data_IF_926773573322
#
_entry.id   IF_926773573322
#
_cell.length_a   1.000
_cell.length_b   1.000
_cell.length_c   1.000
_cell.angle_alpha   90.00
_cell.angle_beta   90.00
_cell.angle_gamma   90.00
#
_symmetry.space_group_name_H-M   'P 1'
#
loop_
_entity.id
_entity.type
_entity.pdbx_description
1 polymer ?
#
# COMPACT_ATOMS: atom_id res chain seq x y z
N UNK A 1 10.70 12.89 -20.39
CA UNK A 1 11.33 12.09 -21.57
C UNK A 1 10.59 10.73 -21.11
N UNK A 2 9.26 10.12 -21.74
CA UNK A 2 8.87 9.14 -21.71
C UNK A 2 9.88 7.96 -22.41
N UNK A 3 9.86 6.86 -21.53
CA UNK A 3 10.78 5.69 -22.10
C UNK A 3 9.92 4.94 -22.92
N UNK A 4 10.95 4.77 -24.29
CA UNK A 4 10.57 4.44 -25.58
C UNK A 4 10.36 3.02 -25.53
N UNK A 5 9.91 2.13 -24.55
CA UNK A 5 9.07 0.82 -24.14
C UNK A 5 8.50 0.96 -23.09
N UNK A 6 6.73 0.18 -23.76
CA UNK A 6 6.01 0.33 -22.51
C UNK A 6 6.46 -0.65 -21.16
N UNK A 7 6.24 -0.29 -20.31
CA UNK A 7 7.02 -0.85 -19.26
C UNK A 7 6.24 -2.30 -18.67
N UNK A 8 5.82 -2.88 -19.18
CA UNK A 8 5.28 -4.07 -19.15
C UNK A 8 5.57 -5.06 -17.74
N UNK A 9 4.80 -5.14 -16.64
CA UNK A 9 5.00 -6.26 -15.76
C UNK A 9 4.44 -7.50 -16.33
N UNK A 10 5.21 -8.66 -16.15
CA UNK A 10 4.29 -10.32 -16.04
C UNK A 10 3.43 -10.58 -15.30
N UNK A 11 3.11 -9.49 -13.88
CA UNK A 11 2.55 -10.09 -12.57
C UNK A 11 1.01 -8.74 -13.27
N UNK A 12 -0.15 -9.11 -13.19
CA UNK A 12 -0.81 -7.64 -12.45
C UNK A 12 -0.37 -6.60 -11.65
N UNK A 13 -0.37 -5.65 -12.18
CA UNK A 13 0.05 -4.56 -11.03
C UNK A 13 -0.87 -3.51 -11.23
N UNK A 14 -0.82 -3.21 -9.63
CA UNK A 14 -2.53 -2.21 -8.47
C UNK A 14 -1.16 -1.19 -8.02
N UNK A 15 -1.62 -0.18 -8.00
CA UNK A 15 -1.49 1.02 -7.14
C UNK A 15 -2.58 1.36 -6.33
N UNK A 16 -2.26 1.37 -4.96
CA UNK A 16 -3.51 2.13 -4.25
C UNK A 16 -2.92 3.67 -3.50
N UNK A 17 -3.57 4.30 -3.54
CA UNK A 17 -3.15 5.59 -3.10
C UNK A 17 -4.51 6.29 -2.23
N UNK A 18 -4.41 7.21 -1.41
CA UNK A 18 -5.82 7.50 -0.95
C UNK A 18 -5.42 9.35 -1.13
N UNK A 19 -6.76 10.06 -1.66
CA UNK A 19 -6.61 11.64 -1.47
C UNK A 19 -6.81 12.52 -0.81
N UNK A 20 -6.77 12.92 0.07
CA UNK A 20 -7.87 13.96 1.28
C UNK A 20 -8.33 15.16 -0.10
N UNK A 21 -9.70 15.48 0.45
CA UNK A 21 -10.19 16.30 -0.64
C UNK A 21 -10.98 17.31 0.47
N UNK A 22 -10.79 18.62 1.10
CA UNK A 22 -11.13 19.22 1.87
C UNK A 22 -12.33 20.30 1.53
N UNK A 23 -13.23 19.93 2.21
CA UNK A 23 -14.89 20.41 2.11
C UNK A 23 -15.18 21.30 3.26
N UNK A 24 -16.13 22.01 3.23
CA UNK A 24 -17.01 23.12 3.81
C UNK A 24 -17.40 22.44 4.87
N UNK A 25 -17.05 22.40 6.46
CA UNK A 25 -17.56 22.11 7.84
C UNK A 25 -19.08 22.09 7.77
N UNK A 26 -19.42 23.45 7.56
CA UNK A 26 -20.70 24.24 7.43
C UNK A 26 -22.05 23.38 6.26
N UNK A 27 -21.37 23.23 4.97
CA UNK A 27 -21.91 22.71 4.01
C UNK A 27 -22.27 21.32 4.09
N UNK A 28 -21.17 20.54 4.88
CA UNK A 28 -21.07 19.35 4.85
C UNK A 28 -20.59 18.22 6.38
N UNK A 29 -21.72 18.48 7.52
CA UNK A 29 -20.96 18.13 8.81
C UNK A 29 -21.06 16.99 9.18
N UNK A 30 -21.60 16.06 8.70
CA UNK A 30 -21.16 14.60 8.21
C UNK A 30 -19.82 14.27 8.10
N UNK A 31 -18.83 15.49 7.14
CA UNK A 31 -17.81 14.87 7.01
C UNK A 31 -16.55 15.44 7.72
N UNK A 32 -17.40 15.75 9.16
CA UNK A 32 -16.24 16.09 10.39
C UNK A 32 -14.91 15.58 9.95
N UNK A 33 -13.61 16.18 10.22
CA UNK A 33 -12.41 16.00 9.83
C UNK A 33 -11.24 16.62 11.16
N UNK A 34 -11.60 18.12 11.08
CA UNK A 34 -10.61 18.88 12.37
C UNK A 34 -11.42 19.29 12.77
N UNK A 35 -11.57 20.56 13.76
CA UNK A 35 -12.28 21.04 14.53
C UNK A 35 -12.81 22.15 13.85
N UNK A 36 -12.31 22.84 12.49
CA UNK A 36 -13.45 23.66 11.54
C UNK A 36 -13.01 23.33 10.59
N UNK A 37 -12.72 21.95 10.09
CA UNK A 37 -12.99 21.26 8.66
C UNK A 37 -13.40 20.31 8.09
N UNK A 38 -14.43 20.64 7.39
CA UNK A 38 -14.70 18.74 6.61
C UNK A 38 -13.68 18.77 5.94
N UNK A 39 -13.22 16.89 5.78
CA UNK A 39 -12.98 16.28 4.56
C UNK A 39 -13.39 14.86 4.22
N UNK A 40 -13.51 14.48 3.42
CA UNK A 40 -13.46 13.32 2.41
C UNK A 40 -11.78 12.68 2.06
N UNK A 41 -11.85 11.26 2.12
CA UNK A 41 -10.98 10.66 1.64
C UNK A 41 -11.14 10.02 0.29
N UNK A 42 -10.40 10.28 -0.99
CA UNK A 42 -10.83 9.16 -1.79
C UNK A 42 -9.85 8.21 -1.86
N UNK A 43 -9.94 7.08 -1.64
CA UNK A 43 -9.44 6.04 -2.32
C UNK A 43 -9.57 5.26 -3.49
N UNK A 44 -8.20 5.39 -4.08
CA UNK A 44 -8.38 4.59 -5.77
C UNK A 44 -7.10 3.18 -5.51
N UNK A 45 -7.85 2.62 -6.14
CA UNK A 45 -6.33 1.29 -6.66
C UNK A 45 -6.81 1.14 -8.23
N UNK A 46 -5.92 1.74 -8.79
CA UNK A 46 -5.41 1.81 -10.02
C UNK A 46 -4.58 0.48 -11.11
N UNK A 47 -5.54 0.04 -11.89
CA UNK A 47 -4.84 -1.18 -12.46
C UNK A 47 -4.09 -0.94 -13.72
N UNK A 48 -2.48 -1.20 -13.46
CA UNK A 48 -1.59 -0.95 -14.16
C UNK A 48 -1.76 -1.59 -15.89
N UNK A 49 -2.56 -2.38 -16.02
CA UNK A 49 -2.75 -3.01 -17.57
C UNK A 49 -3.85 -2.29 -18.17
N UNK A 50 -4.34 -1.22 -17.50
CA UNK A 50 -5.21 -0.87 -18.83
C UNK A 50 -5.21 0.95 -18.75
N UNK A 51 -4.47 0.65 -16.92
CA UNK A 51 -4.30 2.35 -16.45
C UNK A 51 -5.57 3.16 -15.78
N UNK A 52 -6.43 2.14 -15.69
CA UNK A 52 -8.20 2.04 -15.08
C UNK A 52 -8.11 2.20 -13.59
N UNK A 53 -9.25 3.10 -13.12
CA UNK A 53 -9.38 2.44 -12.02
C UNK A 53 -10.37 1.22 -11.95
N UNK A 54 -9.48 0.58 -10.88
CA UNK A 54 -10.08 -0.24 -10.90
C UNK A 54 -11.62 -0.80 -9.78
N UNK A 55 -11.14 0.16 -8.57
CA UNK A 55 -11.62 0.36 -7.77
C UNK A 55 -11.63 1.58 -6.80
N UNK A 56 -12.40 2.35 -6.60
CA UNK A 56 -12.67 4.20 -5.76
C UNK A 56 -13.63 3.45 -4.67
N UNK A 57 -13.17 4.36 -4.27
CA UNK A 57 -13.88 4.31 -2.42
C UNK A 57 -13.67 5.95 -1.69
N UNK A 58 -14.83 6.33 -1.10
CA UNK A 58 -15.11 7.69 -0.89
C UNK A 58 -15.48 7.31 0.93
N UNK A 59 -14.83 7.93 1.78
CA UNK A 59 -14.67 7.99 2.94
C UNK A 59 -14.63 9.70 3.59
N UNK A 60 -14.96 9.09 5.25
CA UNK A 60 -14.50 10.37 5.48
C UNK A 60 -13.10 10.31 6.34
N UNK A 61 -12.84 12.01 6.39
CA UNK A 61 -11.13 12.52 6.11
C UNK A 61 -10.50 11.60 7.24
N UNK A 62 -11.33 10.94 8.44
CA UNK A 62 -10.79 10.32 9.94
C UNK A 62 -10.18 8.76 9.06
N UNK A 63 -10.67 8.41 8.00
CA UNK A 63 -10.60 7.08 8.02
C UNK A 63 -9.62 6.31 7.74
N UNK A 64 -8.40 5.51 8.52
CA UNK A 64 -7.67 5.33 8.23
C UNK A 64 -7.26 4.22 6.93
N UNK A 65 -6.58 4.36 6.16
CA UNK A 65 -5.95 4.10 4.56
C UNK A 65 -6.01 2.52 4.68
N UNK A 66 -5.90 2.04 5.56
CA UNK A 66 -5.27 0.83 5.49
C UNK A 66 -7.13 -0.07 6.00
N UNK A 67 -7.95 0.63 6.21
CA UNK A 67 -8.84 -0.13 6.54
C UNK A 67 -9.65 -0.32 5.05
N UNK A 68 -9.75 0.78 4.44
CA UNK A 68 -10.07 0.74 2.93
C UNK A 68 -8.99 -0.61 2.17
N UNK A 69 -8.20 -0.39 2.53
CA UNK A 69 -7.18 -1.42 2.09
C UNK A 69 -7.48 -3.22 1.99
N UNK A 70 -8.09 -2.85 2.89
CA UNK A 70 -8.33 -4.39 3.78
C UNK A 70 -9.54 -5.27 2.85
N UNK A 71 -10.75 -4.19 2.33
CA UNK A 71 -11.74 -4.56 1.69
C UNK A 71 -11.53 -4.67 0.27
N UNK A 72 -10.07 -4.41 -0.27
CA UNK A 72 -9.83 -4.69 -1.79
C UNK A 72 -9.80 -5.94 -1.76
N UNK A 73 -9.57 -6.95 -2.69
CA UNK A 73 -9.68 -7.88 -3.69
C UNK A 73 -8.51 -7.65 -4.58
N UNK A 74 -7.34 -8.59 -4.55
CA UNK A 74 -6.75 -8.74 -5.93
C UNK A 74 -6.07 -10.36 -6.54
N UNK A 75 -6.17 -10.19 -7.48
CA UNK A 75 -6.26 -11.52 -7.92
C UNK A 75 -4.74 -12.54 -7.93
N UNK A 76 -4.63 -13.52 -7.65
CA UNK A 76 -3.36 -14.48 -7.41
C UNK A 76 -2.42 -13.85 -8.26
N UNK A 77 -1.44 -13.90 -7.77
CA UNK A 77 -0.06 -13.50 -7.97
C UNK A 77 -0.05 -12.36 -8.46
N UNK A 78 -1.03 -11.24 -8.57
CA UNK A 78 -1.02 -9.95 -8.64
C UNK A 78 0.34 -9.29 -7.51
N UNK A 79 0.72 -8.12 -8.10
CA UNK A 79 1.86 -6.84 -7.13
C UNK A 79 0.72 -5.80 -7.01
N UNK A 80 0.91 -5.34 -5.72
CA UNK A 80 0.40 -4.49 -4.95
C UNK A 80 1.02 -3.07 -4.30
N UNK A 81 1.36 -2.28 -5.09
CA UNK A 81 2.24 -1.17 -4.49
C UNK A 81 1.24 -0.05 -3.72
N UNK A 82 1.94 -0.13 -2.75
CA UNK A 82 1.28 0.56 -1.31
C UNK A 82 1.87 1.80 -0.69
N UNK A 83 1.84 3.05 -0.13
CA UNK A 83 1.84 4.01 0.51
C UNK A 83 2.50 3.57 1.77
N UNK A 84 3.37 3.92 2.56
CA UNK A 84 3.36 3.78 3.67
C UNK A 84 2.12 4.10 5.12
N UNK A 85 1.10 4.80 4.61
CA UNK A 85 -0.33 5.09 5.45
C UNK A 85 -1.28 3.58 5.31
N UNK A 86 -0.85 2.65 4.37
CA UNK A 86 -1.16 0.98 4.72
C UNK A 86 -0.45 0.14 5.47
N UNK A 87 0.34 0.76 6.16
CA UNK A 87 1.39 -0.10 6.96
C UNK A 87 0.68 -1.18 7.86
N UNK A 88 0.54 -2.36 7.70
CA UNK A 88 -0.04 -3.35 8.56
C UNK A 88 0.21 -4.75 8.20
N UNK A 89 0.59 -5.20 9.27
CA UNK A 89 1.64 -6.80 9.42
C UNK A 89 0.29 -7.88 9.30
N UNK A 90 -0.08 -7.67 9.34
CA UNK A 90 -1.49 -8.78 9.56
C UNK A 90 -2.31 -8.75 7.99
N UNK A 91 -2.55 -7.64 7.39
CA UNK A 91 -2.87 -7.85 5.95
C UNK A 91 -1.91 -7.72 4.94
N UNK A 92 -0.12 -7.68 5.74
CA UNK A 92 0.71 -8.35 4.51
C UNK A 92 0.84 -9.76 5.07
N UNK A 93 0.14 -10.31 5.54
CA UNK A 93 0.08 -11.84 6.05
C UNK A 93 -0.91 -11.99 5.12
N UNK A 94 -1.93 -11.75 5.21
CA UNK A 94 -3.24 -11.98 4.68
C UNK A 94 -3.07 -11.81 3.24
N UNK A 95 -2.36 -11.26 2.82
CA UNK A 95 -1.56 -11.28 1.03
C UNK A 95 -0.84 -12.33 0.37
N UNK A 96 -0.06 -12.14 1.33
CA UNK A 96 1.15 -13.30 1.42
C UNK A 96 0.36 -14.91 1.12
N UNK A 97 -0.67 -14.90 2.31
CA UNK A 97 -1.35 -16.55 2.39
C UNK A 97 -2.24 -16.76 1.04
N UNK A 98 -2.77 -15.45 0.37
CA UNK A 98 -3.35 -15.54 -1.00
C UNK A 98 -2.75 -15.24 -2.30
N UNK A 99 -1.38 -15.25 -1.87
CA UNK A 99 -0.21 -15.43 -2.70
C UNK A 99 -0.30 -14.35 -3.88
N UNK A 100 -0.64 -13.07 -2.92
CA UNK A 100 -0.37 -11.74 -3.18
C UNK A 100 0.96 -11.70 -3.07
N UNK A 101 1.98 -10.11 -3.89
CA UNK A 101 2.79 -10.14 -3.92
C UNK A 101 2.77 -8.43 -3.24
N UNK A 102 3.68 -7.89 -2.28
CA UNK A 102 2.98 -6.01 -2.30
C UNK A 102 4.33 -5.55 -1.94
N UNK A 103 4.56 -4.22 -2.52
CA UNK A 103 5.80 -3.38 -2.48
C UNK A 103 5.24 -2.47 -1.22
N UNK A 104 6.31 -1.76 -0.64
CA UNK A 104 5.53 -0.80 0.66
C UNK A 104 6.58 -0.16 1.36
N UNK A 105 6.95 0.67 1.25
CA UNK A 105 7.96 1.38 2.64
C UNK A 105 7.75 0.84 3.91
N UNK A 106 9.34 0.25 3.61
CA UNK A 106 9.18 0.06 5.37
C UNK A 106 9.51 1.25 6.56
N UNK A 107 8.42 0.86 8.07
CA UNK A 107 9.23 1.86 8.92
C UNK A 107 10.17 1.88 9.18
N UNK A 108 10.83 3.19 9.34
CA UNK A 108 12.25 3.19 10.00
C UNK A 108 12.55 2.75 11.58
N UNK A 109 11.68 2.56 12.33
CA UNK A 109 11.54 1.55 13.69
C UNK A 109 10.93 0.16 13.33
N UNK A 110 11.03 -0.78 12.14
CA UNK A 110 10.68 -1.81 11.91
C UNK A 110 11.57 -2.45 12.61
N UNK A 111 11.82 -3.08 13.63
CA UNK A 111 12.58 -4.08 14.39
C UNK A 111 12.53 -5.47 13.51
N UNK A 112 13.35 -5.85 13.03
CA UNK A 112 13.89 -7.05 12.08
C UNK A 112 15.74 -7.57 12.31
N UNK A 113 15.29 -8.84 11.74
CA UNK A 113 16.49 -9.12 11.38
C UNK A 113 16.81 -9.91 10.00
N UNK A 114 18.14 -10.21 9.56
CA UNK A 114 18.30 -10.70 8.26
C UNK A 114 18.43 -12.45 8.24
N UNK A 115 17.95 -13.03 7.34
CA UNK A 115 17.96 -14.67 7.35
C UNK A 115 18.91 -14.83 6.07
N UNK A 116 18.94 -14.13 5.08
CA UNK A 116 19.53 -14.57 3.86
C UNK A 116 19.80 -13.23 3.54
N UNK A 117 21.12 -13.34 2.20
CA UNK A 117 21.47 -12.14 1.83
C UNK A 117 22.06 -12.58 0.41
N UNK A 118 20.94 -11.73 -0.68
CA UNK A 118 21.15 -12.18 -1.81
C UNK A 118 22.48 -11.14 -2.56
N UNK A 119 23.23 -11.56 -3.68
CA UNK A 119 23.68 -10.88 -4.49
C UNK A 119 22.88 -9.70 -5.59
N UNK A 120 23.33 -9.06 -5.83
CA UNK A 120 22.19 -7.74 -5.90
C UNK A 120 23.30 -6.73 -7.16
N UNK A 121 22.65 -6.42 -8.23
CA UNK A 121 23.67 -5.46 -9.37
C UNK A 121 22.91 -4.22 -9.08
N UNK A 122 24.13 -3.30 -7.80
CA UNK A 122 23.99 -2.07 -7.38
C UNK A 122 24.04 -1.37 -8.92
N UNK A 123 24.36 -1.56 -9.66
CA UNK A 123 24.39 -0.53 -10.95
C UNK A 123 23.36 -0.23 -11.57
N UNK A 124 22.64 -1.22 -10.90
CA UNK A 124 20.55 -0.88 -11.26
C UNK A 124 20.12 0.25 -10.78
N UNK A 125 20.52 0.36 -9.12
CA UNK A 125 19.88 1.13 -8.52
C UNK A 125 19.07 -0.04 -7.45
N UNK A 126 19.51 -1.11 -6.89
CA UNK A 126 19.11 -1.97 -5.91
C UNK A 126 19.59 -2.00 -5.08
N UNK A 127 20.08 -1.33 -4.11
CA UNK A 127 20.61 -1.50 -2.83
C UNK A 127 20.75 -3.09 -1.96
N UNK A 128 19.84 -3.84 -1.71
CA UNK A 128 20.08 -4.91 -1.43
C UNK A 128 19.13 -6.06 -1.46
N UNK A 129 18.82 -7.57 -1.56
CA UNK A 129 18.05 -8.61 -1.80
C UNK A 129 18.04 -9.51 -0.16
N UNK A 130 17.04 -9.19 0.64
CA UNK A 130 17.21 -9.80 2.02
C UNK A 130 16.21 -10.37 2.01
N UNK A 131 16.10 -12.01 2.56
CA UNK A 131 15.20 -12.25 3.67
C UNK A 131 15.05 -12.30 4.94
N UNK A 132 13.97 -11.59 5.44
CA UNK A 132 14.17 -10.71 6.98
C UNK A 132 13.02 -11.53 7.77
N UNK A 133 12.87 -11.54 8.87
CA UNK A 133 12.44 -11.91 9.92
C UNK A 133 11.93 -10.91 10.65
N UNK A 134 10.82 -10.65 11.06
CA UNK A 134 10.57 -9.27 12.11
C UNK A 134 10.26 -9.75 13.65
N UNK A 135 11.09 -8.90 14.01
CA UNK A 135 11.36 -9.50 15.49
C UNK A 135 11.06 -8.71 16.32
N UNK A 136 10.07 -7.50 16.18
CA UNK A 136 9.05 -7.13 17.01
C UNK A 136 8.33 -7.84 18.09
N UNK A 137 7.73 -7.62 18.92
CA UNK A 137 6.94 -8.16 20.09
C UNK A 137 5.64 -8.77 19.36
N UNK A 138 4.86 -7.52 18.74
CA UNK A 138 3.60 -7.98 17.80
C UNK A 138 3.80 -7.92 16.83
N UNK A 139 4.71 -7.77 16.06
CA UNK A 139 4.95 -7.72 14.62
C UNK A 139 4.93 -9.21 14.34
N UNK A 140 6.25 -9.58 15.25
CA UNK A 140 6.34 -11.18 15.15
C UNK A 140 5.53 -12.13 15.02
N UNK A 141 3.97 -11.55 15.90
CA UNK A 141 3.42 -12.62 16.02
C UNK A 141 1.89 -12.32 14.58
N UNK A 142 1.93 -11.64 14.01
CA UNK A 142 0.99 -10.84 13.09
C UNK A 142 1.47 -11.33 11.30
N UNK A 143 2.94 -11.38 11.43
CA UNK A 143 3.74 -11.64 10.17
C UNK A 143 4.74 -12.03 10.56
N UNK A 144 4.58 -14.04 10.77
CA UNK A 144 5.93 -15.00 11.58
C UNK A 144 7.08 -14.88 10.73
#
# INVERSE_FOLDING_TARGET
MVPGHNFRFKNPLYSLDASTIDLCLEMFPWADFRTTKGAVKLHVGLNHAGYLPEFVTVTEGKQHDITVGRTLQFPKGSIVAVDKGYNDYAWYKELTDKEIFFVTRLKTNAKYRVIERRQVLKKKGLTSDQTIKLTGVQTAKKCP
#
